data_IF_866098549638
#
_entry.id   IF_866098549638
#
_cell.length_a   1.000
_cell.length_b   1.000
_cell.length_c   1.000
_cell.angle_alpha   90.00
_cell.angle_beta   90.00
_cell.angle_gamma   90.00
#
_symmetry.space_group_name_H-M   'P 1'
#
loop_
_entity.id
_entity.type
_entity.pdbx_description
1 polymer ?
#
# COMPACT_ATOMS: atom_id res chain seq x y z
N UNK A 1 0.83 12.40 -3.94
CA UNK A 1 0.66 11.45 -3.63
C UNK A 1 0.02 11.31 -2.02
N UNK A 2 0.71 11.02 -1.65
CA UNK A 2 0.53 10.33 -0.29
C UNK A 2 0.56 11.93 0.91
N UNK A 3 0.90 13.16 0.13
CA UNK A 3 0.97 13.98 1.19
C UNK A 3 -0.62 14.64 1.14
N UNK A 4 -1.49 14.71 0.27
CA UNK A 4 -2.34 14.87 -0.32
C UNK A 4 -3.83 13.90 0.13
N UNK A 5 -3.60 13.14 0.34
CA UNK A 5 -4.47 12.19 1.18
C UNK A 5 -4.91 12.74 2.55
N UNK A 6 -4.60 12.80 3.62
CA UNK A 6 -4.92 13.54 4.98
C UNK A 6 -5.62 15.11 4.36
N UNK A 7 -5.26 15.71 3.50
CA UNK A 7 -6.20 16.93 2.73
C UNK A 7 -7.46 17.18 2.36
N UNK A 8 -7.86 15.29 1.64
CA UNK A 8 -8.99 15.55 1.20
C UNK A 8 -10.25 14.85 2.26
N UNK A 9 -11.39 15.34 1.93
CA UNK A 9 -12.46 15.22 2.97
C UNK A 9 -13.36 13.77 2.37
N UNK A 10 -13.10 13.15 1.42
CA UNK A 10 -13.63 11.56 1.36
C UNK A 10 -12.65 11.41 0.31
N UNK A 11 -12.21 10.22 1.11
CA UNK A 11 -11.06 9.01 -0.05
C UNK A 11 -12.57 7.85 -0.41
N UNK A 12 -11.80 7.16 -1.19
CA UNK A 12 -11.94 6.33 -2.09
C UNK A 12 -10.56 5.24 -2.15
N UNK A 13 -11.07 4.13 -2.83
CA UNK A 13 -10.36 2.70 -3.07
C UNK A 13 -9.22 3.51 -4.43
N UNK A 14 -9.86 4.34 -5.10
CA UNK A 14 -9.27 4.57 -6.43
C UNK A 14 -8.17 6.14 -6.02
N UNK A 15 -8.41 6.30 -5.01
CA UNK A 15 -7.60 7.48 -3.91
C UNK A 15 -6.50 6.94 -3.78
N UNK A 16 -5.75 5.87 -3.10
CA UNK A 16 -4.84 5.21 -2.28
C UNK A 16 -4.04 4.86 -3.45
N UNK A 17 -2.49 5.08 -3.04
CA UNK A 17 -1.42 4.66 -4.39
C UNK A 17 -1.16 3.15 -3.78
N UNK A 18 -1.95 2.67 -4.09
CA UNK A 18 -1.98 1.02 -4.19
C UNK A 18 -0.43 0.43 -4.53
N UNK A 19 0.23 -0.44 -4.23
CA UNK A 19 1.84 -0.79 -4.72
C UNK A 19 1.88 -1.73 -5.53
N UNK A 20 1.10 -1.47 -6.55
CA UNK A 20 0.47 -2.25 -7.63
C UNK A 20 1.01 -1.36 -9.63
N UNK A 21 1.39 -2.10 -11.07
CA UNK A 21 1.59 -1.10 -11.59
C UNK A 21 -0.21 -0.69 -12.04
N UNK A 22 -0.55 -2.05 -12.53
CA UNK A 22 -2.09 -1.71 -12.36
C UNK A 22 -2.87 -1.11 -11.11
N UNK A 23 -3.68 -0.06 -11.42
CA UNK A 23 -4.14 -0.35 -10.04
C UNK A 23 -5.26 -1.28 -10.04
N UNK A 24 -5.46 -2.07 -8.58
CA UNK A 24 -6.33 -2.94 -8.21
C UNK A 24 -7.49 -2.98 -8.22
N UNK A 25 -8.86 -3.25 -9.45
CA UNK A 25 -10.10 -3.01 -8.62
C UNK A 25 -10.58 -4.21 -7.07
N UNK A 26 -9.74 -4.81 -7.10
CA UNK A 26 -10.62 -5.48 -5.82
C UNK A 26 -9.40 -5.55 -5.04
N UNK A 27 -10.06 -6.17 -3.54
CA UNK A 27 -8.90 -6.58 -2.92
C UNK A 27 -8.21 -7.39 -3.16
N UNK A 28 -8.38 -8.73 -3.84
CA UNK A 28 -8.13 -9.95 -4.16
C UNK A 28 -7.22 -10.02 -5.41
N UNK A 29 -7.02 -8.66 -5.83
CA UNK A 29 -6.13 -8.53 -6.64
C UNK A 29 -4.83 -8.02 -6.26
N UNK A 30 -4.43 -7.61 -4.77
CA UNK A 30 -3.66 -7.09 -4.13
C UNK A 30 -2.37 -8.69 -3.69
N UNK A 31 -2.11 -9.13 -4.30
CA UNK A 31 -1.60 -10.51 -4.44
C UNK A 31 0.11 -9.96 -4.52
N UNK A 32 0.72 -11.10 -3.65
CA UNK A 32 1.77 -10.52 -3.09
C UNK A 32 3.17 -10.26 -4.71
N UNK A 33 2.61 -11.36 -5.53
CA UNK A 33 3.94 -10.95 -6.78
C UNK A 33 3.73 -10.09 -7.20
N UNK A 34 2.35 -9.31 -7.18
CA UNK A 34 1.91 -8.20 -8.15
C UNK A 34 3.07 -6.79 -7.39
N UNK A 35 3.45 -6.97 -5.73
CA UNK A 35 3.03 -5.99 -4.91
C UNK A 35 4.67 -6.19 -5.20
N UNK A 36 5.46 -7.41 -5.07
CA UNK A 36 6.67 -7.10 -4.97
C UNK A 36 7.08 -6.76 -6.50
N UNK A 37 7.08 -7.27 -7.57
CA UNK A 37 7.14 -6.89 -8.76
C UNK A 37 7.09 -5.51 -8.94
N UNK A 38 6.21 -4.66 -8.20
CA UNK A 38 5.80 -3.13 -8.07
C UNK A 38 6.97 -2.54 -7.46
N UNK A 39 7.18 -3.20 -6.16
CA UNK A 39 8.33 -2.22 -4.98
C UNK A 39 9.74 -2.67 -5.16
N UNK A 40 10.19 -4.19 -5.57
CA UNK A 40 11.17 -4.37 -6.42
C UNK A 40 11.51 -4.52 -7.95
N UNK A 41 10.72 -3.18 -8.41
CA UNK A 41 10.94 -3.14 -9.62
C UNK A 41 12.25 -2.16 -10.14
N UNK A 42 12.77 -2.72 -11.19
CA UNK A 42 14.39 -1.77 -11.84
C UNK A 42 13.80 -0.70 -12.04
N UNK A 43 12.09 -0.28 -12.71
CA UNK A 43 12.23 1.58 -12.80
C UNK A 43 11.56 1.94 -11.17
N UNK A 44 12.30 1.57 -9.97
CA UNK A 44 11.77 2.30 -9.04
C UNK A 44 12.67 3.71 -9.24
N UNK A 45 11.64 4.90 -9.13
CA UNK A 45 12.46 5.76 -9.13
C UNK A 45 13.84 6.26 -8.35
N UNK A 46 13.44 5.74 -7.24
CA UNK A 46 15.12 5.95 -5.85
C UNK A 46 15.66 4.64 -6.04
N UNK A 47 16.66 4.97 -6.96
CA UNK A 47 17.66 3.78 -7.42
C UNK A 47 18.84 3.59 -5.87
N UNK A 48 18.78 4.55 -4.79
CA UNK A 48 19.61 4.35 -3.86
C UNK A 48 19.69 4.17 -3.19
N UNK A 49 18.65 3.27 -2.78
CA UNK A 49 18.23 2.29 -1.51
C UNK A 49 18.17 1.46 -1.83
N UNK A 50 18.74 0.11 -1.03
CA UNK A 50 18.37 -1.19 -1.20
C UNK A 50 16.89 -1.62 -1.15
N UNK A 51 16.57 -2.75 -2.36
CA UNK A 51 15.40 -3.03 -2.42
C UNK A 51 14.55 -3.37 -0.85
N UNK A 52 15.13 -4.08 0.23
CA UNK A 52 15.02 -4.10 1.52
C UNK A 52 14.70 -3.13 2.51
N UNK A 53 15.55 -1.76 2.52
CA UNK A 53 14.47 -0.90 2.93
C UNK A 53 13.64 -0.15 2.44
N UNK A 54 13.52 0.05 0.90
CA UNK A 54 11.96 0.32 0.40
C UNK A 54 11.16 -0.73 0.84
N UNK A 55 10.90 -1.85 1.25
CA UNK A 55 10.00 -2.87 1.40
C UNK A 55 9.95 -1.90 2.68
N UNK A 56 10.51 -2.12 3.81
CA UNK A 56 10.67 -1.48 5.32
C UNK A 56 9.75 0.10 4.93
N UNK A 57 10.12 0.95 4.37
CA UNK A 57 9.30 1.74 3.82
C UNK A 57 8.01 2.15 3.74
N UNK A 58 7.62 1.36 2.56
CA UNK A 58 6.05 0.40 2.34
C UNK A 58 5.76 0.13 3.30
N UNK A 59 6.15 -0.71 4.46
CA UNK A 59 5.28 -1.63 5.85
C UNK A 59 5.26 -0.41 6.45
N UNK A 60 6.33 0.92 6.79
CA UNK A 60 6.01 1.35 7.77
C UNK A 60 4.69 2.77 6.93
N UNK A 61 4.99 2.65 5.71
CA UNK A 61 3.72 3.70 5.51
C UNK A 61 2.22 2.72 5.50
N UNK A 62 2.36 1.29 4.89
CA UNK A 62 0.74 1.05 5.28
C UNK A 62 0.46 0.43 6.52
N UNK A 63 1.40 0.72 7.40
CA UNK A 63 1.27 0.00 8.37
C UNK A 63 -0.23 0.67 9.06
N UNK A 64 -0.84 -0.95 9.80
CA UNK A 64 -2.81 -0.49 9.94
C UNK A 64 -2.36 0.32 11.00
N UNK A 65 -1.91 0.76 12.20
CA UNK A 65 -2.10 2.11 13.09
C UNK A 65 -2.09 3.20 12.33
N UNK A 66 -1.04 3.59 11.44
CA UNK A 66 -1.19 4.50 10.59
C UNK A 66 -2.53 5.09 9.67
N UNK A 67 -2.84 3.91 8.96
CA UNK A 67 -3.73 4.07 8.07
C UNK A 67 -4.96 3.82 8.35
N UNK A 68 -5.27 3.54 9.63
CA UNK A 68 -6.62 3.41 9.99
C UNK A 68 -7.00 4.84 10.97
N UNK A 69 -6.07 5.09 11.55
CA UNK A 69 -5.78 6.75 12.20
C UNK A 69 -6.62 7.31 11.59
N UNK A 70 -5.49 7.79 10.39
CA UNK A 70 -5.12 8.68 9.35
C UNK A 70 -6.40 8.94 8.17
N UNK A 71 -6.35 7.84 7.69
CA UNK A 71 -6.88 7.46 6.50
C UNK A 71 -8.24 6.51 6.28
N UNK A 72 -8.21 5.81 7.11
CA UNK A 72 -9.61 4.91 6.93
C UNK A 72 -10.51 5.85 7.43
N UNK A 73 -10.54 6.38 8.53
CA UNK A 73 -11.15 7.01 9.32
C UNK A 73 -12.35 8.58 7.98
N UNK A 74 -11.01 8.84 6.96
CA UNK A 74 -12.09 9.41 6.13
C UNK A 74 -12.37 8.73 4.58
N UNK A 75 -12.69 7.14 4.77
CA UNK A 75 -13.08 6.97 3.89
C UNK A 75 -14.40 6.93 3.80
N UNK A 76 -14.89 6.45 2.22
CA UNK A 76 -16.08 6.58 2.14
C UNK A 76 -16.60 5.48 3.10
N UNK A 77 -18.05 5.26 3.89
CA UNK A 77 -18.22 3.88 4.25
C UNK A 77 -18.72 2.78 3.53
N UNK A 78 -18.69 3.28 2.33
CA UNK A 78 -19.33 1.72 1.00
C UNK A 78 -17.56 1.47 1.08
N UNK A 79 -17.23 2.21 0.94
CA UNK A 79 -15.43 1.57 0.56
C UNK A 79 -14.55 1.22 1.58
N UNK A 80 -14.97 1.35 2.75
CA UNK A 80 -14.38 1.49 4.30
C UNK A 80 -13.51 0.00 3.96
N UNK A 81 -14.33 -0.88 4.26
CA UNK A 81 -14.47 -2.55 4.77
C UNK A 81 -13.19 -2.61 3.39
N UNK A 82 -13.45 -2.61 2.11
CA UNK A 82 -12.84 -2.45 0.82
C UNK A 82 -11.52 -2.62 1.34
N UNK A 83 -11.44 -0.80 1.52
CA UNK A 83 -9.98 -0.35 1.49
C UNK A 83 -8.80 -0.84 2.84
N UNK A 84 -9.85 -0.97 3.96
CA UNK A 84 -9.71 -1.98 5.39
C UNK A 84 -8.70 -2.89 4.66
N UNK A 85 -9.74 -4.13 4.18
CA UNK A 85 -9.07 -5.25 3.28
C UNK A 85 -8.05 -5.65 2.65
N UNK A 86 -7.76 -4.62 1.71
CA UNK A 86 -6.96 -3.79 0.78
C UNK A 86 -5.63 -3.80 1.46
N UNK A 87 -5.66 -2.77 2.38
CA UNK A 87 -4.35 -2.50 3.13
C UNK A 87 -4.00 -3.35 3.94
N UNK A 88 -4.64 -4.25 4.54
CA UNK A 88 -4.02 -5.45 5.37
C UNK A 88 -3.33 -6.30 4.09
N UNK A 89 -3.98 -6.24 3.27
CA UNK A 89 -3.03 -7.37 2.29
C UNK A 89 -1.83 -6.94 1.60
N UNK A 90 -2.04 -5.71 1.52
CA UNK A 90 -0.50 -4.93 1.21
C UNK A 90 0.65 -5.37 2.11
N UNK A 91 0.13 -4.87 3.84
CA UNK A 91 0.83 -4.81 4.54
C UNK A 91 1.47 -6.06 5.53
N UNK A 92 0.35 -6.96 4.57
CA UNK A 92 0.93 -8.53 4.84
C UNK A 92 1.70 -8.92 3.80
N UNK A 93 1.74 -8.34 2.26
CA UNK A 93 2.66 -9.17 1.59
C UNK A 93 3.67 -8.48 1.43
N UNK A 94 3.84 -7.37 2.07
CA UNK A 94 5.07 -6.44 2.23
C UNK A 94 5.96 -6.98 3.55
N UNK A 95 5.57 -7.63 4.39
CA UNK A 95 6.41 -8.29 5.15
C UNK A 95 6.18 -9.82 5.09
N UNK A 96 5.79 -10.13 3.88
CA UNK A 96 6.18 -12.10 3.51
C UNK A 96 7.63 -11.80 2.73
N UNK A 97 7.72 -10.36 2.35
CA UNK A 97 8.47 -9.67 1.11
C UNK A 97 9.56 -9.64 1.78
N UNK A 98 9.69 -8.74 2.97
CA UNK A 98 10.62 -8.69 3.41
C UNK A 98 11.17 -9.82 4.31
N UNK A 99 10.81 -10.27 4.81
CA UNK A 99 10.74 -12.02 5.73
C UNK A 99 11.50 -13.11 4.52
N UNK A 100 11.30 -12.52 3.06
CA UNK A 100 12.04 -13.67 2.08
C UNK A 100 12.93 -13.20 2.07
N UNK A 101 13.07 -11.99 2.19
CA UNK A 101 15.06 -10.83 2.00
C UNK A 101 15.90 -11.10 3.04
N UNK A 102 15.34 -11.69 3.68
CA UNK A 102 16.13 -11.74 5.24
C UNK A 102 16.89 -13.66 5.55
#
# INVERSE_FOLDING_TARGET
>A
VWSSLPSMTALRWSNFPWPMIKRPSNPEDLTTAAIEGYVLSQFYPDKSKADKDRVKEYIRRWHPDRFETKLLNKVVEEEKERVREGAGSVARSLNDILAKMN
#
